data_IF_262835570896
#
_entry.id   IF_262835570896
#
_cell.length_a   1.000
_cell.length_b   1.000
_cell.length_c   1.000
_cell.angle_alpha   90.00
_cell.angle_beta   90.00
_cell.angle_gamma   90.00
#
_symmetry.space_group_name_H-M   'P 1'
#
loop_
_entity.id
_entity.type
_entity.pdbx_description
1 polymer ?
#
# COMPACT_ATOMS: atom_id res chain seq x y z
N UNK A 1 -3.57 -9.31 5.50
CA UNK A 1 -2.38 -9.15 4.67
C UNK A 1 -2.59 -9.27 3.16
N UNK A 2 -3.54 -9.90 2.73
CA UNK A 2 -4.07 -10.02 0.81
C UNK A 2 -5.49 -10.25 0.95
N UNK A 3 -6.29 -9.06 0.88
CA UNK A 3 -7.78 -9.40 0.18
C UNK A 3 -7.97 -9.85 -0.97
N UNK A 4 -8.30 -10.96 -0.84
CA UNK A 4 -7.99 -11.97 -2.30
C UNK A 4 -9.40 -11.36 -3.07
N UNK A 5 -10.68 -11.03 -2.34
CA UNK A 5 -12.03 -11.04 -2.89
C UNK A 5 -12.14 -9.49 -3.63
N UNK A 6 -11.21 -8.77 -3.23
CA UNK A 6 -11.10 -7.26 -3.75
C UNK A 6 -9.99 -7.42 -4.83
N UNK A 7 -9.13 -8.51 -5.04
CA UNK A 7 -8.47 -8.39 -5.95
C UNK A 7 -9.01 -9.30 -7.64
N UNK A 8 -9.67 -10.10 -6.78
CA UNK A 8 -10.84 -11.18 -7.84
C UNK A 8 -11.85 -9.91 -8.63
N UNK A 9 -12.35 -9.29 -7.36
CA UNK A 9 -13.18 -8.14 -7.78
C UNK A 9 -12.46 -7.23 -9.44
N UNK A 10 -11.32 -6.49 -8.89
CA UNK A 10 -10.58 -5.68 -9.49
C UNK A 10 -9.85 -5.74 -10.82
N UNK A 11 -10.15 -7.67 -10.57
CA UNK A 11 -9.81 -7.96 -12.18
C UNK A 11 -11.21 -8.72 -12.70
N UNK A 12 -11.89 -8.89 -12.32
CA UNK A 12 -12.93 -8.91 -13.09
C UNK A 12 -13.49 -7.41 -13.58
N UNK A 13 -13.47 -6.18 -13.26
CA UNK A 13 -13.64 -4.97 -13.45
C UNK A 13 -12.91 -5.01 -14.40
N UNK A 14 -11.47 -5.16 -14.75
CA UNK A 14 -10.30 -4.70 -15.29
C UNK A 14 -10.03 -5.64 -16.64
N UNK A 15 -10.81 -7.20 -16.36
CA UNK A 15 -10.03 -7.93 -17.84
C UNK A 15 -8.71 -7.81 -18.17
N UNK A 16 -8.87 -7.91 -19.38
CA UNK A 16 -7.38 -7.64 -20.13
C UNK A 16 -6.09 -6.61 -19.63
N UNK A 17 -6.61 -5.68 -19.00
CA UNK A 17 -5.94 -4.79 -18.38
C UNK A 17 -5.45 -4.61 -17.15
N UNK A 18 -6.47 -5.74 -16.69
CA UNK A 18 -5.68 -5.81 -15.30
C UNK A 18 -3.82 -6.18 -15.10
N UNK A 19 -3.14 -6.65 -15.78
CA UNK A 19 -1.92 -6.85 -15.34
C UNK A 19 -1.06 -5.50 -15.54
N UNK A 20 -1.45 -5.06 -16.45
CA UNK A 20 -0.92 -3.61 -16.70
C UNK A 20 -1.24 -2.18 -15.81
N UNK A 21 -2.70 -2.55 -14.88
CA UNK A 21 -3.18 -1.91 -13.47
C UNK A 21 -2.59 -2.16 -12.33
N UNK A 22 -2.31 -3.05 -11.95
CA UNK A 22 -1.43 -3.98 -11.12
C UNK A 22 0.37 -3.51 -11.62
N UNK A 23 0.45 -3.15 -12.58
CA UNK A 23 2.11 -2.94 -12.56
C UNK A 23 1.95 -1.78 -12.45
N UNK A 24 1.06 -0.75 -12.43
CA UNK A 24 1.42 0.64 -11.80
C UNK A 24 1.03 0.86 -10.46
N UNK A 25 0.18 0.53 -10.12
CA UNK A 25 -0.14 0.37 -8.68
C UNK A 25 0.95 -0.33 -7.63
N UNK A 26 1.47 -1.31 -7.97
CA UNK A 26 2.73 -1.75 -7.29
C UNK A 26 3.76 -0.70 -7.62
N UNK A 27 4.19 0.23 -8.75
CA UNK A 27 5.32 1.29 -9.22
C UNK A 27 4.62 2.13 -7.57
N UNK A 28 3.25 2.83 -8.02
CA UNK A 28 3.28 3.96 -7.44
C UNK A 28 3.63 3.90 -5.64
N UNK A 29 3.08 2.45 -5.15
CA UNK A 29 3.34 1.98 -3.89
C UNK A 29 4.96 2.34 -3.54
N UNK A 30 4.77 1.59 -4.03
CA UNK A 30 6.88 1.62 -4.26
C UNK A 30 7.53 3.22 -4.06
N UNK A 31 6.91 3.99 -5.08
CA UNK A 31 7.86 5.48 -5.05
C UNK A 31 6.90 6.42 -3.73
N UNK A 32 5.84 6.06 -3.44
CA UNK A 32 5.19 6.65 -2.41
C UNK A 32 5.78 5.97 -1.01
N UNK A 33 6.51 5.12 -1.13
CA UNK A 33 7.47 4.13 0.20
C UNK A 33 8.76 5.20 0.28
N UNK A 34 9.27 5.32 -1.12
CA UNK A 34 10.78 5.80 -0.81
C UNK A 34 10.40 7.19 -0.47
N UNK A 35 9.46 8.28 -1.00
CA UNK A 35 9.06 9.49 -0.88
C UNK A 35 9.14 9.65 0.49
N UNK A 36 8.62 8.90 2.00
CA UNK A 36 8.08 9.09 3.23
C UNK A 36 9.77 9.58 3.97
N UNK A 37 11.00 8.76 3.64
CA UNK A 37 12.49 9.66 4.19
C UNK A 37 12.53 11.05 3.98
N UNK A 38 11.86 11.63 3.02
CA UNK A 38 11.71 12.97 2.96
C UNK A 38 10.63 13.84 3.37
N UNK A 39 9.80 13.14 4.23
CA UNK A 39 8.85 13.99 4.89
C UNK A 39 9.03 14.79 6.12
N UNK A 40 9.33 15.98 5.71
CA UNK A 40 10.34 17.42 6.73
C UNK A 40 9.40 17.63 7.99
N UNK A 41 7.76 17.59 7.72
CA UNK A 41 6.65 17.78 8.27
C UNK A 41 5.79 16.57 8.85
N UNK A 42 4.36 17.05 9.53
CA UNK A 42 3.60 15.78 10.21
C UNK A 42 2.36 16.12 8.86
N UNK A 43 2.28 17.20 8.14
CA UNK A 43 0.91 16.94 7.29
C UNK A 43 1.61 16.94 6.01
N UNK A 44 3.18 16.82 5.29
CA UNK A 44 3.44 16.17 4.44
C UNK A 44 3.51 14.47 4.74
N UNK A 45 3.92 14.19 5.90
CA UNK A 45 3.79 13.02 6.13
C UNK A 45 2.19 12.01 6.19
N UNK A 46 1.36 12.88 6.90
CA UNK A 46 -0.19 12.34 6.87
C UNK A 46 -0.23 12.18 5.39
N UNK A 47 -0.06 13.11 4.35
CA UNK A 47 -0.69 12.73 3.01
C UNK A 47 -0.64 11.79 2.62
N UNK A 48 0.68 11.53 2.13
CA UNK A 48 1.53 10.43 2.06
C UNK A 48 1.15 9.22 2.66
N UNK A 49 1.29 9.06 3.60
CA UNK A 49 0.52 7.61 4.52
C UNK A 49 -0.84 7.80 3.64
N UNK A 50 -1.84 9.15 3.71
CA UNK A 50 -3.32 8.60 2.93
C UNK A 50 -2.87 7.91 1.36
N UNK A 51 -1.95 8.59 0.68
CA UNK A 51 -2.23 8.24 -0.24
C UNK A 51 -1.75 6.58 -0.46
N UNK A 52 -0.51 6.22 0.17
CA UNK A 52 -0.37 4.77 0.62
C UNK A 52 -1.47 4.15 1.09
N UNK A 53 -2.29 4.19 1.96
CA UNK A 53 -3.38 3.53 2.27
C UNK A 53 -4.45 3.32 1.44
N UNK A 54 -4.56 4.41 0.06
CA UNK A 54 -5.35 4.39 -1.09
C UNK A 54 -5.19 3.44 -2.05
N UNK A 55 -3.78 3.38 -2.20
CA UNK A 55 -3.50 2.37 -3.29
C UNK A 55 -3.18 1.15 -2.40
N UNK A 56 -3.31 1.05 -1.36
CA UNK A 56 -3.15 -0.36 -0.53
C UNK A 56 -3.95 -0.89 -0.40
N UNK A 57 -5.55 -0.44 -0.03
CA UNK A 57 -6.93 -0.84 -0.24
C UNK A 57 -7.38 -1.38 -1.61
N UNK A 58 -6.77 -0.86 -2.83
CA UNK A 58 -6.92 -1.09 -4.23
C UNK A 58 -6.50 -2.42 -4.76
N UNK A 59 -5.23 -2.76 -3.72
CA UNK A 59 -4.61 -4.00 -4.36
C UNK A 59 -5.17 -4.92 -3.56
N UNK A 60 -5.71 -4.30 -2.48
CA UNK A 60 -6.09 -5.72 -1.13
C UNK A 60 -5.32 -5.53 0.24
N UNK A 61 -4.13 -4.85 0.19
CA UNK A 61 -3.12 -4.78 1.37
C UNK A 61 -3.49 -4.61 2.56
N UNK A 62 -4.19 -5.33 3.33
CA UNK A 62 -5.19 -5.01 4.61
C UNK A 62 -4.27 -4.53 5.42
N UNK A 63 -3.48 -5.00 6.18
CA UNK A 63 -2.43 -4.73 6.93
C UNK A 63 -1.67 -3.44 6.17
N UNK A 64 -1.16 -3.81 5.78
CA UNK A 64 -0.33 -1.87 5.03
C UNK A 64 -1.29 -0.73 4.73
N UNK A 65 -2.28 -1.17 4.44
CA UNK A 65 -3.26 -0.07 4.82
C UNK A 65 -3.68 0.38 6.30
N UNK A 66 -3.66 -0.70 6.94
CA UNK A 66 -3.63 -0.60 8.32
C UNK A 66 -2.63 -0.08 9.25
N UNK A 67 -1.36 0.02 8.77
CA UNK A 67 -0.28 0.82 9.17
C UNK A 67 -0.01 2.00 8.51
N UNK A 68 -0.97 2.35 7.27
CA UNK A 68 -0.82 3.48 6.85
C UNK A 68 -1.89 4.35 7.65
N UNK A 69 -2.77 3.57 7.13
CA UNK A 69 -3.93 4.63 8.70
C UNK A 69 -3.75 4.94 10.04
N UNK A 70 -3.39 4.05 10.45
CA UNK A 70 -2.60 4.60 12.02
C UNK A 70 -1.27 5.65 12.22
N UNK A 71 -0.57 5.57 11.09
CA UNK A 71 0.67 6.44 10.84
C UNK A 71 -0.15 7.56 9.96
N UNK A 72 -0.97 8.15 9.64
CA UNK A 72 -1.37 9.10 8.56
C UNK A 72 -2.43 10.07 9.96
N UNK A 73 -3.20 9.05 11.11
CA UNK A 73 -3.60 9.53 12.08
C UNK A 73 -2.60 10.02 13.37
N UNK A 74 -1.65 9.40 13.41
CA UNK A 74 -0.91 10.04 14.22
C UNK A 74 0.03 11.12 13.77
N UNK A 75 0.50 11.11 12.68
CA UNK A 75 0.93 12.30 11.83
C UNK A 75 -0.06 13.67 12.13
N UNK A 76 -1.75 13.10 11.63
CA UNK A 76 -2.35 14.43 12.03
C UNK A 76 -2.71 15.05 13.42
N UNK A 77 -2.21 14.28 14.63
CA UNK A 77 -2.17 14.25 15.67
C UNK A 77 -1.12 15.19 15.99
N UNK A 78 0.08 15.25 15.50
CA UNK A 78 1.22 16.34 16.16
C UNK A 78 2.03 14.82 16.21
N UNK A 79 1.92 14.10 16.02
CA UNK A 79 2.39 12.85 16.86
C UNK A 79 3.54 11.65 15.34
N UNK A 80 3.81 12.55 14.34
CA UNK A 80 4.33 12.03 13.16
C UNK A 80 6.02 11.36 13.57
N UNK A 81 6.51 11.86 14.23
CA UNK A 81 7.76 11.24 14.70
C UNK A 81 7.57 9.94 15.35
N UNK A 82 6.39 9.38 16.01
CA UNK A 82 6.51 8.35 16.87
C UNK A 82 5.70 7.11 15.57
N UNK A 83 5.92 7.45 14.09
CA UNK A 83 5.10 6.75 13.37
C UNK A 83 6.52 5.74 12.58
N UNK A 84 6.17 4.33 13.02
CA UNK A 84 6.99 3.28 12.38
C UNK A 84 7.42 3.15 11.42
N UNK A 85 8.15 4.15 10.34
CA UNK A 85 8.41 3.40 8.91
C UNK A 85 8.66 2.67 8.45
N UNK A 86 9.86 1.46 9.30
CA UNK A 86 10.10 0.40 9.65
C UNK A 86 9.40 -0.62 9.34
N UNK A 87 8.23 -0.59 10.09
CA UNK A 87 7.38 -1.45 9.95
C UNK A 87 6.41 -1.43 8.85
N UNK A 88 5.95 0.01 8.35
CA UNK A 88 5.64 0.37 7.03
C UNK A 88 6.59 -0.05 5.68
N UNK A 89 7.33 -0.27 5.99
CA UNK A 89 8.56 -0.65 4.83
C UNK A 89 7.91 -2.07 4.70
N UNK A 90 8.71 -2.74 5.70
CA UNK A 90 7.99 -4.38 6.26
C UNK A 90 7.27 -5.18 5.68
N UNK A 91 6.13 -4.23 6.19
CA UNK A 91 5.30 -4.82 5.89
C UNK A 91 4.54 -4.38 4.18
N UNK A 92 5.04 -3.42 3.34
CA UNK A 92 4.31 -3.00 2.26
C UNK A 92 5.23 -4.31 1.37
N UNK A 93 6.84 -4.87 1.47
CA UNK A 93 7.96 -5.93 1.10
C UNK A 93 6.91 -6.95 1.31
N UNK A 94 6.61 -7.79 2.10
CA UNK A 94 6.13 -8.70 2.50
C UNK A 94 4.43 -9.24 1.59
N UNK A 95 3.87 -8.11 1.94
CA UNK A 95 2.09 -7.86 1.30
C UNK A 95 2.76 -7.99 -0.50
N UNK A 96 3.87 -7.17 -1.04
CA UNK A 96 4.46 -7.36 -2.09
C UNK A 96 4.43 -8.86 -2.44
N UNK A 97 5.49 -9.72 -2.24
CA UNK A 97 6.18 -10.93 -2.09
C UNK A 97 4.98 -12.00 -2.07
N UNK A 98 3.99 -11.91 -1.69
CA UNK A 98 2.50 -12.65 -0.75
C UNK A 98 1.54 -12.71 -2.35
N UNK A 99 1.38 -11.26 -2.98
CA UNK A 99 0.44 -10.77 -3.83
C UNK A 99 1.35 -11.36 -5.13
N UNK A 100 2.42 -11.31 -5.54
CA UNK A 100 2.51 -11.41 -6.60
C UNK A 100 2.98 -12.95 -6.57
N UNK A 101 3.40 -13.63 -5.47
CA UNK A 101 3.45 -14.96 -5.49
C UNK A 101 1.75 -16.03 -5.27
N UNK A 102 0.61 -15.11 -4.87
CA UNK A 102 -0.92 -15.76 -5.18
C UNK A 102 -1.55 -15.31 -6.61
N UNK A 103 -0.65 -14.49 -7.14
CA UNK A 103 -1.11 -13.88 -8.60
C UNK A 103 -0.66 -15.09 -9.67
N UNK A 104 0.46 -15.74 -9.70
CA UNK A 104 1.35 -16.22 -10.21
C UNK A 104 0.28 -17.96 -10.04
N UNK A 105 -0.51 -18.17 -8.81
CA UNK A 105 -1.01 -19.55 -8.17
C UNK A 105 -2.25 -19.52 -9.05
N UNK A 106 -3.03 -18.16 -8.95
CA UNK A 106 -4.18 -18.14 -9.88
C UNK A 106 -3.81 -17.88 -11.15
N UNK A 107 -3.03 -17.49 -11.83
CA UNK A 107 -2.69 -17.74 -13.46
C UNK A 107 -2.33 -18.88 -13.90
N UNK A 108 -2.12 -20.09 -12.97
CA UNK A 108 -1.98 -21.31 -13.17
C UNK A 108 -3.17 -22.30 -13.11
#
# INVERSE_FOLDING_TARGET
MIDWAQVDELRADMGDAFGEIVDVFLQEVADGIAQLDGCDDDATLAARLHFLKGAALNLGFRDFATLCTDGENRANDGRGGQVDLGAIRRCHATSREQFLTGLARRAA
#
